data_IF_271508740520
#
_entry.id   IF_271508740520
#
_cell.length_a   1.000
_cell.length_b   1.000
_cell.length_c   1.000
_cell.angle_alpha   90.00
_cell.angle_beta   90.00
_cell.angle_gamma   90.00
#
_symmetry.space_group_name_H-M   'P 1'
#
loop_
_entity.id
_entity.type
_entity.pdbx_description
1 polymer ?
#
# COMPACT_ATOMS: atom_id res chain seq x y z
N UNK A 1 -7.68 5.10 19.97
CA UNK A 1 -6.80 5.66 19.04
C UNK A 1 -6.88 4.95 17.78
N UNK A 2 -6.63 5.61 16.76
CA UNK A 2 -6.37 4.61 15.58
C UNK A 2 -5.18 3.86 14.95
N UNK A 3 -4.71 3.14 14.75
CA UNK A 3 -3.29 2.50 14.56
C UNK A 3 -3.56 2.62 12.79
N UNK A 4 -2.87 3.47 12.12
CA UNK A 4 -2.50 3.77 10.94
C UNK A 4 -1.06 3.18 10.65
N UNK A 5 -1.19 2.40 9.84
CA UNK A 5 0.04 1.54 9.07
C UNK A 5 0.47 2.49 8.03
N UNK A 6 1.29 3.05 7.11
CA UNK A 6 1.98 3.95 6.04
C UNK A 6 3.14 3.31 5.72
N UNK A 7 2.54 2.54 4.44
CA UNK A 7 3.63 1.71 3.72
C UNK A 7 4.31 2.80 2.72
N UNK A 8 5.70 3.51 2.73
CA UNK A 8 6.15 3.96 1.95
C UNK A 8 7.22 3.07 1.26
N UNK A 9 6.77 3.54 -0.42
CA UNK A 9 7.72 2.64 -1.67
C UNK A 9 8.05 4.08 -2.53
N UNK A 10 8.42 5.12 -1.65
CA UNK A 10 8.57 6.40 -2.71
C UNK A 10 10.10 6.14 -2.85
N UNK A 11 10.69 5.29 -3.76
CA UNK A 11 12.29 5.05 -4.35
C UNK A 11 12.82 6.34 -4.13
N UNK A 12 12.63 7.57 -4.63
CA UNK A 12 13.19 8.75 -4.83
C UNK A 12 13.54 9.65 -3.64
N UNK A 13 12.94 8.91 -2.51
CA UNK A 13 12.94 9.70 -1.09
C UNK A 13 12.37 10.70 -0.77
N UNK A 14 13.56 12.01 -0.86
CA UNK A 14 12.87 13.32 -0.56
C UNK A 14 12.85 13.92 -2.09
N UNK A 15 13.45 13.73 -2.81
CA UNK A 15 12.67 14.05 -4.35
C UNK A 15 11.32 13.37 -4.90
N UNK A 16 10.97 12.62 -4.19
CA UNK A 16 9.70 12.37 -4.52
C UNK A 16 8.79 12.95 -4.52
N UNK A 17 7.90 12.98 -5.42
CA UNK A 17 6.37 13.75 -5.45
C UNK A 17 5.47 13.09 -4.72
N UNK A 18 5.11 11.91 -4.49
CA UNK A 18 4.36 10.68 -4.11
C UNK A 18 4.61 10.63 -2.84
N UNK A 19 5.51 11.12 -2.58
CA UNK A 19 6.09 11.12 -0.99
C UNK A 19 5.62 12.62 -0.66
N UNK A 20 5.50 13.83 -1.44
CA UNK A 20 4.99 15.11 -0.81
C UNK A 20 3.60 15.02 -1.05
N UNK A 21 2.84 13.95 -1.85
CA UNK A 21 1.60 13.62 -1.74
C UNK A 21 0.95 13.20 -0.63
N UNK A 22 2.16 11.82 0.21
CA UNK A 22 2.12 11.35 1.28
C UNK A 22 2.20 11.84 2.13
N UNK A 23 3.10 13.23 2.80
CA UNK A 23 3.41 13.43 3.77
C UNK A 23 2.25 14.35 4.44
N UNK A 24 1.61 15.41 2.82
CA UNK A 24 0.31 16.28 2.82
C UNK A 24 -0.72 15.49 3.61
N UNK A 25 -1.03 13.97 2.75
CA UNK A 25 -1.70 13.06 3.64
C UNK A 25 -1.81 13.30 5.33
N UNK A 26 -0.63 12.41 5.79
CA UNK A 26 -0.33 11.96 7.08
C UNK A 26 -0.31 13.29 7.70
N UNK A 27 0.46 14.29 7.26
CA UNK A 27 0.07 15.83 8.62
C UNK A 27 -1.27 16.16 8.26
N UNK A 28 -2.43 15.70 7.54
CA UNK A 28 -3.50 15.88 8.02
C UNK A 28 -4.80 14.84 8.23
N UNK A 29 -4.19 13.99 9.34
CA UNK A 29 -4.61 13.29 9.91
C UNK A 29 -5.21 13.42 10.95
N UNK A 30 -6.91 13.12 11.63
CA UNK A 30 -6.47 13.46 12.96
C UNK A 30 -5.94 13.18 14.21
N UNK A 31 -6.10 13.38 15.01
CA UNK A 31 -4.84 13.48 16.62
C UNK A 31 -5.04 12.26 17.42
N UNK A 32 -5.78 12.11 17.18
CA UNK A 32 -6.57 10.20 17.37
C UNK A 32 -5.46 9.14 16.52
N UNK A 33 -5.24 9.39 15.51
CA UNK A 33 -4.79 8.38 14.77
C UNK A 33 -2.94 8.66 15.28
N UNK A 34 -2.31 6.76 15.44
CA UNK A 34 -1.02 6.96 15.31
C UNK A 34 -0.37 6.04 14.25
N UNK A 35 0.47 6.97 13.44
CA UNK A 35 0.54 6.27 12.50
C UNK A 35 2.34 5.52 12.84
N UNK A 36 2.34 4.02 11.87
CA UNK A 36 3.66 3.19 12.04
C UNK A 36 4.10 3.65 10.37
N UNK A 37 5.46 3.79 10.57
CA UNK A 37 5.33 3.95 9.21
C UNK A 37 6.42 2.50 8.95
N UNK A 38 6.32 2.80 7.64
CA UNK A 38 7.06 1.51 7.12
C UNK A 38 7.68 1.55 5.75
N UNK A 39 8.74 2.45 5.60
CA UNK A 39 9.86 2.69 4.89
C UNK A 39 10.39 1.16 4.16
N UNK A 40 10.01 0.89 3.13
CA UNK A 40 10.43 -0.08 1.77
C UNK A 40 11.43 -0.43 1.80
N UNK A 41 12.33 0.98 1.91
CA UNK A 41 13.70 0.79 1.30
C UNK A 41 14.66 0.72 2.55
N UNK A 42 14.05 0.77 3.78
CA UNK A 42 14.77 0.49 4.80
C UNK A 42 14.67 -0.78 5.85
N UNK A 43 13.94 -1.76 4.51
CA UNK A 43 13.33 -3.35 5.04
C UNK A 43 14.24 -4.10 4.10
N UNK A 44 14.56 -5.63 5.36
CA UNK A 44 15.34 -6.21 4.72
C UNK A 44 14.03 -6.97 3.93
N UNK A 45 13.81 -6.41 2.88
CA UNK A 45 12.74 -7.35 1.69
C UNK A 45 13.10 -8.56 0.89
N UNK A 46 13.34 -9.58 0.70
CA UNK A 46 13.69 -10.57 0.01
C UNK A 46 12.45 -11.23 -1.19
N UNK A 47 12.47 -10.85 -2.20
CA UNK A 47 11.70 -11.83 -3.02
C UNK A 47 11.58 -13.42 -2.53
N UNK A 48 10.53 -14.46 -2.75
CA UNK A 48 10.61 -15.37 -2.49
C UNK A 48 11.62 -16.64 -3.35
N UNK A 49 12.18 -16.86 -3.32
CA UNK A 49 13.77 -18.06 -3.83
C UNK A 49 13.80 -18.35 -2.88
N UNK A 50 14.71 -20.00 -3.46
CA UNK A 50 15.68 -20.88 -3.12
C UNK A 50 14.70 -21.36 -1.45
N UNK A 51 15.93 -21.35 -0.48
CA UNK A 51 15.87 -21.80 1.24
C UNK A 51 14.77 -20.75 2.03
N UNK A 52 14.64 -19.40 1.16
CA UNK A 52 13.98 -18.44 1.94
C UNK A 52 12.39 -18.65 1.59
N UNK A 53 12.18 -19.30 0.65
CA UNK A 53 10.83 -19.69 -0.08
C UNK A 53 10.31 -21.01 1.39
N UNK A 54 11.01 -21.28 0.76
CA UNK A 54 11.06 -23.26 1.62
C UNK A 54 11.22 -23.32 3.29
N UNK A 55 11.75 -22.12 3.78
CA UNK A 55 11.49 -21.90 4.81
C UNK A 55 9.79 -21.24 5.88
N UNK A 56 9.31 -20.42 4.63
CA UNK A 56 8.16 -19.78 5.18
C UNK A 56 6.93 -21.10 4.91
N UNK A 57 7.53 -21.99 3.99
CA UNK A 57 6.43 -23.32 3.73
C UNK A 57 6.50 -24.22 4.93
N UNK A 58 7.16 -24.62 5.23
CA UNK A 58 7.90 -25.35 6.39
C UNK A 58 7.14 -24.69 7.86
N UNK A 59 7.26 -23.35 8.14
CA UNK A 59 6.69 -22.27 9.02
C UNK A 59 4.93 -22.55 9.11
N UNK A 60 4.31 -22.14 7.68
CA UNK A 60 3.38 -22.40 7.53
C UNK A 60 2.81 -23.99 7.77
N UNK A 61 3.08 -24.93 7.41
CA UNK A 61 2.99 -26.42 7.70
C UNK A 61 2.91 -27.09 9.46
N UNK A 62 4.08 -26.21 10.02
CA UNK A 62 4.22 -26.36 11.37
C UNK A 62 3.26 -25.74 12.01
N UNK A 63 2.37 -24.86 11.37
CA UNK A 63 1.40 -23.56 12.46
C UNK A 63 2.11 -22.54 13.18
N UNK A 64 3.36 -22.38 12.29
CA UNK A 64 4.00 -21.28 13.01
C UNK A 64 4.10 -19.77 13.24
N UNK A 65 2.69 -19.41 12.89
CA UNK A 65 2.10 -18.04 12.52
C UNK A 65 2.64 -16.91 13.02
N UNK A 66 3.12 -17.05 14.68
CA UNK A 66 3.46 -16.04 15.21
C UNK A 66 5.23 -15.88 14.89
N UNK A 67 5.57 -16.58 14.14
CA UNK A 67 7.02 -16.52 13.63
C UNK A 67 7.51 -15.03 13.42
N UNK A 68 8.94 -14.88 13.90
CA UNK A 68 9.03 -13.10 13.30
C UNK A 68 9.21 -12.91 11.72
N UNK A 69 9.15 -13.97 11.11
CA UNK A 69 9.60 -13.86 9.32
C UNK A 69 8.15 -13.40 9.24
N UNK A 70 6.59 -13.44 9.90
CA UNK A 70 5.76 -13.14 9.67
C UNK A 70 4.97 -11.88 9.26
N UNK A 71 6.38 -10.71 10.62
CA UNK A 71 6.02 -9.17 11.20
C UNK A 71 5.35 -8.44 10.10
N UNK A 72 5.33 -8.94 8.87
CA UNK A 72 4.89 -7.68 8.40
C UNK A 72 3.19 -8.33 7.99
N UNK A 73 2.99 -9.31 7.82
CA UNK A 73 1.78 -9.71 7.60
C UNK A 73 0.88 -9.69 8.73
N UNK A 74 1.04 -9.43 10.29
CA UNK A 74 0.73 -9.32 11.40
C UNK A 74 0.42 -7.97 11.76
N UNK A 75 1.53 -6.96 10.65
CA UNK A 75 1.12 -5.67 11.02
C UNK A 75 0.39 -4.93 10.39
N UNK A 76 -0.29 -5.51 8.85
CA UNK A 76 -0.64 -5.08 7.90
C UNK A 76 -2.42 -5.63 8.16
N UNK A 77 -2.21 -6.82 8.75
CA UNK A 77 -3.70 -7.73 9.28
C UNK A 77 -4.35 -6.50 10.31
N UNK A 78 -3.51 -5.95 11.77
CA UNK A 78 -3.84 -5.36 12.59
C UNK A 78 -4.06 -4.27 12.69
N UNK A 79 -3.64 -3.42 11.08
CA UNK A 79 -4.07 -2.18 11.23
C UNK A 79 -5.53 -1.70 10.68
N UNK A 80 -5.72 -0.62 11.69
CA UNK A 80 -7.15 0.13 11.25
C UNK A 80 -7.83 0.76 10.04
N UNK A 81 -6.28 1.18 9.87
CA UNK A 81 -6.47 2.12 8.54
C UNK A 81 -5.10 1.55 7.69
N UNK A 82 -4.90 1.59 6.56
CA UNK A 82 -3.54 1.64 5.36
C UNK A 82 -3.50 2.25 4.71
N UNK A 83 -2.43 3.29 4.55
CA UNK A 83 -2.02 3.81 3.23
C UNK A 83 -1.14 3.57 2.78
N UNK A 84 -0.57 3.70 1.51
CA UNK A 84 0.36 2.94 0.49
C UNK A 84 0.66 4.11 -0.46
N UNK A 85 1.98 4.58 -0.64
CA UNK A 85 2.34 5.46 -1.56
C UNK A 85 3.54 4.79 -2.31
N UNK A 86 3.29 4.83 -3.31
CA UNK A 86 3.94 4.72 -4.51
C UNK A 86 3.91 5.30 -5.86
N UNK A 87 4.97 5.59 -6.49
CA UNK A 87 4.55 5.79 -7.51
C UNK A 87 4.87 5.06 -8.75
N UNK A 88 3.97 5.50 -9.66
CA UNK A 88 3.48 4.86 -11.37
C UNK A 88 4.93 4.47 -12.09
N UNK A 89 5.02 3.34 -11.91
CA UNK A 89 6.08 2.99 -12.62
C UNK A 89 5.85 1.32 -13.47
N UNK A 90 6.05 1.67 -14.90
CA UNK A 90 5.76 0.37 -15.82
C UNK A 90 4.48 -0.49 -15.50
N UNK A 91 3.66 0.56 -15.99
CA UNK A 91 1.65 0.76 -15.89
C UNK A 91 1.61 0.45 -14.25
N UNK A 92 2.21 0.18 -13.45
CA UNK A 92 1.99 -0.15 -12.28
C UNK A 92 2.42 0.67 -11.02
N UNK A 93 3.48 -0.01 -9.97
CA UNK A 93 4.03 0.48 -9.28
C UNK A 93 5.41 -0.18 -8.66
N UNK A 94 6.44 0.40 -8.01
CA UNK A 94 7.93 -0.67 -8.12
C UNK A 94 7.69 -1.87 -7.65
N UNK A 95 8.85 -2.50 -8.30
CA UNK A 95 8.83 -4.28 -8.04
C UNK A 95 8.77 -4.71 -6.55
N UNK A 96 9.23 -3.17 -5.57
CA UNK A 96 9.48 -3.50 -3.93
C UNK A 96 8.47 -3.44 -3.46
N UNK A 97 7.09 -2.81 -3.83
CA UNK A 97 6.04 -2.94 -3.23
C UNK A 97 5.39 -4.49 -3.54
N UNK A 98 5.44 -5.02 -4.43
CA UNK A 98 4.95 -6.18 -5.33
C UNK A 98 5.80 -7.29 -4.38
N UNK A 99 7.33 -7.10 -3.99
CA UNK A 99 7.53 -8.04 -2.91
C UNK A 99 7.17 -7.97 -1.46
N UNK A 100 6.73 -6.76 -0.87
CA UNK A 100 6.14 -6.67 0.11
C UNK A 100 4.54 -7.62 0.27
N UNK A 101 3.82 -7.18 -0.65
CA UNK A 101 2.78 -7.44 -0.86
C UNK A 101 2.49 -9.06 -1.00
N UNK A 102 3.52 -10.02 -0.96
CA UNK A 102 3.77 -11.02 -1.12
C UNK A 102 4.49 -11.52 0.25
N UNK A 103 5.14 -10.77 1.00
CA UNK A 103 5.54 -11.27 2.42
C UNK A 103 4.46 -10.97 3.35
N UNK A 104 3.34 -10.07 2.90
CA UNK A 104 1.96 -9.89 3.46
C UNK A 104 0.98 -10.46 3.67
N UNK A 105 0.53 -11.61 1.98
CA UNK A 105 -0.20 -12.58 1.53
C UNK A 105 0.41 -13.97 2.44
N UNK A 106 -0.16 -14.02 3.94
CA UNK A 106 -0.18 -15.04 4.39
C UNK A 106 -1.53 -16.01 4.80
N UNK A 107 -1.90 -17.58 4.56
CA UNK A 107 -2.55 -17.99 4.76
C UNK A 107 -3.33 -18.01 6.30
N UNK A 108 -4.23 -17.82 6.95
CA UNK A 108 -4.21 -17.49 8.57
C UNK A 108 -3.81 -16.53 8.98
N UNK A 109 -3.36 -15.40 8.38
CA UNK A 109 -2.74 -14.19 9.12
C UNK A 109 -3.60 -13.57 8.24
N UNK A 110 -3.47 -13.03 7.09
CA UNK A 110 -4.02 -12.03 6.40
C UNK A 110 -5.11 -12.50 5.12
N UNK A 111 -5.50 -13.65 4.83
CA UNK A 111 -6.62 -14.32 4.27
C UNK A 111 -6.31 -15.44 4.86
N UNK A 112 -7.69 -16.52 4.26
CA UNK A 112 -7.40 -17.48 4.97
C UNK A 112 -8.87 -18.48 3.89
N UNK A 113 -8.75 -19.52 3.79
CA UNK A 113 -9.66 -20.72 3.35
C UNK A 113 -10.84 -21.02 3.79
N UNK A 114 -11.86 -21.21 3.51
CA UNK A 114 -13.43 -21.26 3.93
C UNK A 114 -13.93 -22.65 3.59
N UNK A 115 -14.85 -23.35 3.92
CA UNK A 115 -15.55 -24.37 2.55
C UNK A 115 -16.67 -22.83 2.04
N UNK A 116 -16.86 -22.85 2.22
CA UNK A 116 -17.28 -20.94 1.17
C UNK A 116 -15.82 -20.60 -0.23
N UNK A 117 -15.08 -20.59 0.22
CA UNK A 117 -13.60 -19.90 -0.88
C UNK A 117 -12.99 -19.22 0.24
N UNK A 118 -12.24 -17.93 -0.67
CA UNK A 118 -11.32 -17.30 0.33
C UNK A 118 -12.31 -16.29 1.20
N UNK A 119 -11.49 -16.16 2.27
CA UNK A 119 -12.02 -14.83 2.87
C UNK A 119 -11.04 -14.27 3.58
N UNK A 120 -11.11 -12.74 3.45
CA UNK A 120 -9.96 -11.56 3.96
C UNK A 120 -10.07 -11.19 5.62
N UNK A 121 -8.67 -11.85 6.47
CA UNK A 121 -8.90 -11.63 7.77
C UNK A 121 -8.20 -9.92 8.23
N UNK A 122 -7.77 -9.08 6.87
CA UNK A 122 -7.51 -7.79 7.72
C UNK A 122 -8.65 -7.14 8.43
N UNK A 123 -8.52 -6.44 9.37
CA UNK A 123 -9.48 -5.71 9.80
C UNK A 123 -9.18 -4.22 9.41
N UNK A 124 -8.45 -3.71 8.70
CA UNK A 124 -8.35 -1.94 8.30
C UNK A 124 -9.63 -2.47 7.51
N UNK A 125 -10.73 -1.04 7.96
CA UNK A 125 -12.14 -0.53 7.31
C UNK A 125 -11.81 0.87 6.50
N UNK A 126 -10.18 0.66 5.91
CA UNK A 126 -10.11 1.39 4.62
C UNK A 126 -8.33 1.58 4.23
N UNK A 127 -8.38 0.92 2.88
CA UNK A 127 -6.99 1.24 2.12
C UNK A 127 -7.16 2.50 1.50
N UNK A 128 -5.99 3.41 1.48
CA UNK A 128 -5.62 4.46 0.45
C UNK A 128 -4.20 4.47 -0.47
N UNK A 129 -4.04 4.23 -1.43
CA UNK A 129 -3.44 4.44 -2.64
C UNK A 129 -3.31 6.02 -2.52
N UNK A 130 -1.86 6.20 -2.98
CA UNK A 130 -1.68 7.76 -2.80
C UNK A 130 -0.40 7.48 -4.12
N UNK A 131 -0.61 8.18 -5.14
CA UNK A 131 0.67 7.98 -6.16
C UNK A 131 0.57 8.95 -7.28
N UNK A 132 1.83 9.29 -8.30
CA UNK A 132 2.15 9.98 -8.90
C UNK A 132 2.37 9.38 -10.07
N UNK A 133 1.93 10.08 -11.50
CA UNK A 133 2.37 9.57 -12.62
C UNK A 133 2.32 9.80 -13.80
N UNK A 134 3.51 9.74 -14.52
CA UNK A 134 4.43 10.56 -15.03
C UNK A 134 2.96 11.38 -16.64
N UNK A 135 2.54 10.73 -16.87
CA UNK A 135 1.45 10.67 -18.26
C UNK A 135 0.24 10.71 -17.52
N UNK A 136 -1.21 10.62 -18.38
CA UNK A 136 -2.40 10.84 -18.16
C UNK A 136 -2.78 9.07 -18.43
N UNK A 137 -3.24 9.09 -16.85
CA UNK A 137 -4.15 7.29 -16.73
C UNK A 137 -4.89 6.96 -15.76
N UNK A 138 -5.64 8.04 -15.45
CA UNK A 138 -6.89 8.58 -14.55
C UNK A 138 -7.99 7.77 -15.70
N UNK A 139 -8.35 6.78 -15.22
CA UNK A 139 -10.02 5.92 -16.16
C UNK A 139 -9.10 5.21 -17.68
N UNK A 140 -7.73 4.80 -17.58
CA UNK A 140 -6.89 4.55 -18.39
C UNK A 140 -7.08 2.90 -18.32
N UNK A 141 -7.11 2.03 -19.19
CA UNK A 141 -6.98 0.59 -19.19
C UNK A 141 -5.84 0.16 -18.92
N UNK A 142 -4.77 0.85 -18.87
CA UNK A 142 -3.11 0.59 -19.10
C UNK A 142 -2.74 0.80 -17.46
N UNK A 143 -3.86 1.19 -16.50
CA UNK A 143 -3.15 2.07 -14.81
C UNK A 143 -3.48 0.32 -14.11
N UNK A 144 -2.85 -0.34 -14.10
CA UNK A 144 -2.71 -1.35 -13.45
C UNK A 144 -2.70 -1.71 -11.75
N UNK A 145 -2.48 -0.08 -11.13
CA UNK A 145 -1.23 -0.23 -10.12
C UNK A 145 -2.53 -0.13 -9.08
N UNK A 146 -3.43 0.64 -9.69
CA UNK A 146 -4.30 0.99 -8.33
C UNK A 146 -5.62 0.26 -8.80
N UNK A 147 -6.01 -0.71 -9.79
CA UNK A 147 -6.76 -1.98 -10.11
C UNK A 147 -6.35 -2.98 -9.08
N UNK A 148 -4.82 -3.67 -9.17
CA UNK A 148 -4.37 -4.23 -8.65
C UNK A 148 -4.58 -4.33 -7.03
N UNK A 149 -4.45 -2.50 -6.45
CA UNK A 149 -4.33 -2.69 -5.10
C UNK A 149 -5.96 -2.28 -4.85
N UNK A 150 -7.43 -2.30 -5.66
CA UNK A 150 -8.72 -2.72 -5.39
C UNK A 150 -8.94 -3.86 -5.60
N UNK A 151 -8.27 -4.70 -6.15
CA UNK A 151 -8.51 -6.18 -5.97
C UNK A 151 -7.92 -6.56 -4.83
N UNK A 152 -6.64 -6.57 -4.39
CA UNK A 152 -6.11 -6.73 -2.75
C UNK A 152 -7.20 -6.40 -1.83
N UNK A 153 -7.71 -4.79 -1.78
CA UNK A 153 -8.16 -4.83 -0.57
C UNK A 153 -9.69 -6.19 -0.79
N UNK A 154 -10.35 -6.25 -1.28
CA UNK A 154 -11.31 -7.02 -1.29
C UNK A 154 -10.52 -8.63 -0.99
N UNK A 155 -9.75 -8.89 -1.57
CA UNK A 155 -9.08 -10.21 -1.40
C UNK A 155 -8.54 -10.17 0.19
N UNK A 156 -7.85 -9.32 0.75
CA UNK A 156 -7.76 -9.10 2.18
C UNK A 156 -8.90 -8.47 3.16
N UNK A 157 -10.00 -8.54 2.73
CA UNK A 157 -11.25 -8.12 3.41
C UNK A 157 -11.23 -6.82 4.20
N UNK A 158 -10.32 -5.83 3.50
CA UNK A 158 -10.12 -4.87 3.68
C UNK A 158 -11.80 -3.38 3.27
N UNK A 159 -12.40 -3.16 4.33
CA UNK A 159 -13.50 -2.60 3.81
C UNK A 159 -14.15 -1.46 3.09
N UNK A 160 -13.14 -0.56 2.20
CA UNK A 160 -13.17 0.06 1.51
C UNK A 160 -11.58 0.30 1.17
N UNK A 161 -11.79 0.94 -0.25
CA UNK A 161 -10.72 1.25 -1.19
C UNK A 161 -10.57 2.91 -1.48
N UNK A 162 -9.71 3.45 -1.93
CA UNK A 162 -9.56 4.60 -2.44
C UNK A 162 -8.05 5.17 -2.82
N UNK A 163 -7.64 5.56 -4.15
CA UNK A 163 -6.81 6.17 -4.68
C UNK A 163 -6.59 7.49 -4.89
N UNK A 164 -5.74 8.24 -4.76
CA UNK A 164 -5.38 9.45 -4.84
C UNK A 164 -4.15 9.32 -5.64
N UNK A 165 -4.15 10.15 -7.20
CA UNK A 165 -3.45 9.73 -8.03
C UNK A 165 -3.13 11.26 -8.37
N UNK A 166 -1.92 11.76 -8.74
CA UNK A 166 -1.75 13.07 -9.72
C UNK A 166 -1.00 12.97 -11.20
N UNK A 167 -1.41 12.73 -12.32
CA UNK A 167 -1.35 12.92 -13.70
C UNK A 167 -0.55 13.69 -14.01
N UNK A 168 0.33 13.47 -15.09
CA UNK A 168 1.06 14.76 -15.94
C UNK A 168 1.71 15.22 -15.64
N UNK A 169 3.03 13.94 -14.53
CA UNK A 169 3.28 15.22 -14.03
C UNK A 169 5.38 14.97 -14.88
N UNK A 170 5.19 14.36 -15.61
CA UNK A 170 6.28 14.49 -17.09
C UNK A 170 6.04 14.61 -18.56
N UNK A 171 4.59 15.72 -18.44
CA UNK A 171 3.88 15.69 -19.97
C UNK A 171 4.65 17.04 -20.45
N UNK A 172 4.93 17.06 -21.13
CA UNK A 172 5.32 18.65 -21.71
C UNK A 172 4.13 19.61 -21.85
N UNK A 173 4.60 20.86 -21.32
CA UNK A 173 3.75 22.38 -21.62
C UNK A 173 2.60 21.96 -20.52
N UNK A 174 2.07 21.00 -19.83
CA UNK A 174 1.27 20.51 -18.74
C UNK A 174 1.70 21.15 -17.11
N UNK A 175 0.62 21.38 -16.33
CA UNK A 175 1.11 22.10 -15.21
C UNK A 175 0.92 21.09 -14.04
N UNK A 176 2.07 20.06 -14.13
CA UNK A 176 2.24 19.55 -12.87
C UNK A 176 1.87 19.94 -11.75
N UNK A 177 2.68 21.09 -11.27
CA UNK A 177 2.98 21.88 -10.15
C UNK A 177 0.95 21.71 -9.77
N UNK A 178 0.10 22.16 -10.77
CA UNK A 178 -1.22 22.66 -10.11
C UNK A 178 -2.16 21.47 -10.02
N UNK A 179 -1.24 19.98 -10.88
CA UNK A 179 -1.99 18.95 -10.50
C UNK A 179 -1.82 18.55 -9.48
N UNK A 180 -0.22 18.42 -8.99
CA UNK A 180 0.01 18.29 -7.49
C UNK A 180 -0.44 18.56 -6.43
N UNK A 181 -0.88 19.92 -6.39
CA UNK A 181 -1.65 20.52 -5.63
C UNK A 181 -3.03 20.09 -5.57
N UNK A 182 -3.56 20.35 -6.67
CA UNK A 182 -4.87 18.99 -6.45
C UNK A 182 -5.05 18.08 -6.18
N UNK A 183 -4.05 17.08 -6.27
CA UNK A 183 -4.19 15.81 -6.08
C UNK A 183 -3.94 16.02 -4.00
N UNK A 184 -2.77 16.88 -3.44
CA UNK A 184 -2.93 17.35 -2.12
C UNK A 184 -3.88 17.62 -1.49
N UNK A 185 -4.88 18.73 -2.15
CA UNK A 185 -5.85 19.28 -1.70
C UNK A 185 -6.99 18.23 -1.02
N UNK A 186 -7.30 17.15 -2.51
CA UNK A 186 -7.71 15.69 -2.09
C UNK A 186 -7.44 15.12 -1.10
N UNK A 187 -5.72 14.94 -0.71
CA UNK A 187 -5.41 13.96 -0.03
C UNK A 187 -5.68 14.29 1.52
N UNK A 188 -5.61 15.62 1.84
CA UNK A 188 -5.94 16.29 3.09
C UNK A 188 -7.54 16.24 3.17
N UNK A 189 -8.44 16.37 2.51
CA UNK A 189 -9.42 16.40 2.10
C UNK A 189 -10.26 14.78 2.89
N UNK A 190 -9.74 14.03 2.11
CA UNK A 190 -9.90 12.52 2.73
C UNK A 190 -9.24 12.67 4.13
N UNK A 191 -8.22 12.68 4.40
CA UNK A 191 -6.91 12.61 5.56
C UNK A 191 -7.96 12.94 6.88
N UNK A 192 -8.89 13.93 6.94
CA UNK A 192 -9.83 14.31 8.19
C UNK A 192 -10.64 13.68 8.60
N UNK A 193 -11.18 12.89 7.38
CA UNK A 193 -12.18 11.77 7.81
C UNK A 193 -12.05 10.19 7.62
N UNK A 194 -10.71 10.09 7.90
CA UNK A 194 -9.82 9.03 7.93
C UNK A 194 -9.58 8.28 9.57
#
# INVERSE_FOLDING_TARGET
MKNVLFVDCCIRGEASRTKKLADAFLSALPADCRVTRLDLMAEDLSYFKDGYFAQREQLLAAGERDHPRFRYAHQFAQADRIVIAAPFWDLSFPALLKVYIEQVSVDGITFGSTESGLQGLCRASQLVFLTTRGGFYTGDTMEMGSRYLDALHTFFGIGAYTCIAADGMDVAGFDAAASLAAAIDRAKALARTF
#
